data_IF_954889405974
#
_entry.id   IF_954889405974
#
_cell.length_a   1.000
_cell.length_b   1.000
_cell.length_c   1.000
_cell.angle_alpha   90.00
_cell.angle_beta   90.00
_cell.angle_gamma   90.00
#
_symmetry.space_group_name_H-M   'P 1'
#
loop_
_entity.id
_entity.type
_entity.pdbx_description
1 polymer ?
#
# COMPACT_ATOMS: atom_id res chain seq x y z
N UNK A 1 14.79 4.19 -3.76
CA UNK A 1 14.64 2.69 -3.32
C UNK A 1 13.33 2.24 -4.66
N UNK A 2 13.45 1.09 -5.14
CA UNK A 2 11.89 0.36 -6.47
C UNK A 2 11.02 -0.25 -5.68
N UNK A 3 10.10 0.07 -5.16
CA UNK A 3 8.90 -0.99 -4.43
C UNK A 3 8.12 -1.57 -5.92
N UNK A 4 7.65 -2.56 -5.16
CA UNK A 4 7.47 -3.98 -6.04
C UNK A 4 6.21 -3.32 -7.16
N UNK A 5 5.47 -2.96 -5.73
CA UNK A 5 4.25 -2.24 -5.94
C UNK A 5 3.81 -1.67 -5.62
N UNK A 6 2.70 -0.44 -6.30
CA UNK A 6 2.31 0.71 -5.72
C UNK A 6 0.61 0.63 -5.29
N UNK A 7 0.13 1.04 -4.03
CA UNK A 7 -1.47 1.40 -3.86
C UNK A 7 -1.49 2.65 -3.37
N UNK A 8 -2.59 2.64 -4.90
CA UNK A 8 -3.57 4.56 -4.41
C UNK A 8 -4.29 4.26 -4.24
N UNK A 9 -4.61 4.99 -3.15
CA UNK A 9 -6.20 5.22 -2.24
C UNK A 9 -6.01 3.96 -0.95
N UNK A 10 -6.22 4.30 0.26
CA UNK A 10 -6.29 4.10 1.75
C UNK A 10 -7.28 4.30 2.49
N UNK A 11 -8.51 3.85 1.87
CA UNK A 11 -9.60 3.19 2.86
C UNK A 11 -9.58 2.05 3.35
N UNK A 12 -10.15 1.59 4.29
CA UNK A 12 -10.57 0.19 4.85
C UNK A 12 -9.68 -0.93 3.97
N UNK A 13 -9.88 -1.12 2.93
CA UNK A 13 -9.98 -2.36 1.75
C UNK A 13 -8.19 -1.97 1.29
N UNK A 14 -7.64 -0.78 0.82
CA UNK A 14 -6.60 -0.05 0.14
C UNK A 14 -5.34 -0.81 1.07
N UNK A 15 -5.91 0.00 2.83
CA UNK A 15 -5.07 -0.63 3.61
C UNK A 15 -4.61 -2.14 4.13
N UNK A 16 -5.16 -3.05 4.10
CA UNK A 16 -5.90 -4.34 4.21
C UNK A 16 -5.10 -4.84 3.35
N UNK A 17 -5.16 -4.33 1.40
CA UNK A 17 -4.50 -5.01 0.71
C UNK A 17 -3.02 -4.39 1.06
N UNK A 18 -2.62 -3.29 1.31
CA UNK A 18 -1.35 -3.08 1.06
C UNK A 18 -0.35 -4.02 2.23
N UNK A 19 -1.40 -4.15 3.18
CA UNK A 19 -0.77 -4.72 4.77
C UNK A 19 -0.66 -6.41 4.32
N UNK A 20 -1.35 -6.73 3.30
CA UNK A 20 -1.86 -8.13 3.41
C UNK A 20 -0.15 -8.44 2.08
N UNK A 21 0.11 -7.76 1.74
CA UNK A 21 1.22 -7.29 0.62
C UNK A 21 2.52 -7.35 0.98
N UNK A 22 2.37 -6.58 2.00
CA UNK A 22 3.73 -6.72 2.87
C UNK A 22 4.15 -7.56 3.50
N UNK A 23 3.02 -8.04 4.41
CA UNK A 23 3.26 -9.66 5.47
C UNK A 23 3.51 -10.43 4.34
N UNK A 24 3.61 -10.59 2.78
CA UNK A 24 4.01 -11.76 2.06
C UNK A 24 5.29 -10.97 1.65
N UNK A 25 6.12 -10.17 1.97
CA UNK A 25 7.51 -10.18 1.81
C UNK A 25 7.82 -8.73 0.50
N UNK A 26 6.23 -8.14 0.24
CA UNK A 26 6.88 -7.63 -0.99
C UNK A 26 6.75 -6.02 -0.60
N UNK A 27 7.48 -5.29 -1.55
CA UNK A 27 7.91 -3.69 -1.15
C UNK A 27 6.70 -3.07 -1.48
N UNK A 28 6.21 -2.45 -1.22
CA UNK A 28 4.80 -1.89 -1.45
C UNK A 28 5.14 -0.41 -1.45
N UNK A 29 4.95 0.44 -1.77
CA UNK A 29 4.58 2.43 -2.24
C UNK A 29 2.96 2.31 -1.66
N UNK A 30 2.83 3.28 -1.25
CA UNK A 30 1.21 3.46 -0.88
C UNK A 30 1.45 5.23 -0.98
N UNK A 31 0.30 5.38 -1.82
CA UNK A 31 -0.02 7.25 -1.70
C UNK A 31 -1.46 7.17 -1.60
N UNK A 32 -2.33 8.13 -0.43
CA UNK A 32 -3.02 8.32 -0.76
C UNK A 32 -3.38 9.89 -0.66
N UNK A 33 -4.23 10.42 -1.56
CA UNK A 33 -4.78 12.05 -2.24
C UNK A 33 -5.06 12.68 -0.51
N UNK A 34 -5.56 11.71 -0.14
CA UNK A 34 -5.67 12.92 1.51
C UNK A 34 -5.15 12.08 2.80
N UNK A 35 -4.55 12.59 3.04
CA UNK A 35 -3.22 12.82 4.46
C UNK A 35 -3.96 13.36 5.51
N UNK A 36 -5.08 13.01 6.10
CA UNK A 36 -5.77 13.36 7.26
C UNK A 36 -5.12 12.95 8.18
#
# INVERSE_FOLDING_TARGET
MKHEIGVVGLAVMGENLALNMASKGFSVAVYNRTAA
#
